data_IF_945648355642
#
_entry.id   IF_945648355642
#
_cell.length_a   1.000
_cell.length_b   1.000
_cell.length_c   1.000
_cell.angle_alpha   90.00
_cell.angle_beta   90.00
_cell.angle_gamma   90.00
#
_symmetry.space_group_name_H-M   'P 1'
#
loop_
_entity.id
_entity.type
_entity.pdbx_description
1 polymer ?
#
# COMPACT_ATOMS: atom_id res chain seq x y z
N UNK A 1 5.81 -4.82 23.78
CA UNK A 1 6.49 -5.28 22.23
C UNK A 1 5.31 -6.23 21.32
N UNK A 2 4.87 -5.08 20.52
CA UNK A 2 4.64 -5.97 19.66
C UNK A 2 5.21 -6.53 18.07
N UNK A 3 4.54 -7.06 17.84
CA UNK A 3 5.19 -7.58 16.16
C UNK A 3 4.98 -6.01 15.13
N UNK A 4 5.76 -5.77 14.57
CA UNK A 4 6.14 -4.31 13.79
C UNK A 4 6.14 -4.48 12.35
N UNK A 5 5.64 -3.79 11.59
CA UNK A 5 5.34 -3.95 10.23
C UNK A 5 6.08 -2.87 9.38
N UNK A 6 6.42 -2.73 8.30
CA UNK A 6 6.83 -1.97 7.10
C UNK A 6 5.60 -1.85 5.92
N UNK A 7 4.92 -0.69 5.50
CA UNK A 7 4.04 -0.83 4.88
C UNK A 7 4.44 0.35 3.73
N UNK A 8 4.07 -0.36 2.21
CA UNK A 8 4.61 0.16 1.22
C UNK A 8 3.24 0.40 0.27
N UNK A 9 2.50 1.53 0.04
CA UNK A 9 1.43 1.56 -0.60
C UNK A 9 1.40 2.52 -2.29
N UNK A 10 0.90 2.12 -2.99
CA UNK A 10 0.89 2.81 -4.35
C UNK A 10 -0.96 2.69 -4.50
N UNK A 11 -0.85 3.75 -4.29
CA UNK A 11 -2.96 3.70 -4.43
C UNK A 11 -2.68 4.88 -5.93
N UNK A 12 -3.62 4.50 -6.72
CA UNK A 12 -3.98 5.31 -8.11
C UNK A 12 -4.93 6.32 -7.52
N UNK A 13 -5.02 7.43 -8.32
CA UNK A 13 -5.18 8.73 -8.51
C UNK A 13 -6.81 8.32 -8.37
N UNK A 14 -7.28 7.39 -9.14
CA UNK A 14 -9.20 7.32 -8.67
C UNK A 14 -9.66 6.76 -7.56
N UNK A 15 -8.49 6.32 -6.61
CA UNK A 15 -9.09 5.58 -5.44
C UNK A 15 -8.53 6.60 -4.48
N UNK A 16 -7.37 7.96 -4.77
CA UNK A 16 -7.08 8.87 -3.62
C UNK A 16 -7.92 9.30 -2.58
N UNK A 17 -9.07 9.79 -3.38
CA UNK A 17 -10.13 10.52 -2.16
C UNK A 17 -10.67 9.23 -1.01
N UNK A 18 -10.92 8.11 -1.36
CA UNK A 18 -11.60 7.22 -0.64
C UNK A 18 -10.79 6.43 0.69
N UNK A 19 -9.09 6.67 -0.03
CA UNK A 19 -7.73 6.08 0.84
C UNK A 19 -7.83 7.17 1.88
N UNK A 20 -7.98 8.76 1.43
CA UNK A 20 -7.77 9.89 2.14
C UNK A 20 -9.05 9.59 3.71
N UNK A 21 -10.14 9.03 3.02
CA UNK A 21 -10.96 9.35 3.49
C UNK A 21 -10.84 8.28 4.68
N UNK A 22 -10.53 7.25 4.61
CA UNK A 22 -10.23 5.77 5.46
C UNK A 22 -9.38 6.14 6.19
N UNK A 23 -8.23 6.80 6.20
CA UNK A 23 -7.01 7.60 6.89
C UNK A 23 -7.74 8.27 8.06
N UNK A 24 -8.65 9.25 7.45
CA UNK A 24 -8.87 10.06 8.63
C UNK A 24 -9.86 9.24 9.37
N UNK A 25 -11.03 8.47 8.67
CA UNK A 25 -11.50 7.26 9.68
C UNK A 25 -11.03 7.05 10.67
N UNK A 26 -9.84 6.01 10.66
CA UNK A 26 -9.12 4.83 11.47
C UNK A 26 -8.11 5.77 11.63
N UNK A 27 -7.92 7.10 11.93
CA UNK A 27 -6.96 8.03 12.50
C UNK A 27 -5.32 7.25 11.69
N UNK A 28 -5.50 7.02 10.79
CA UNK A 28 -4.30 6.73 10.74
C UNK A 28 -3.46 7.82 9.41
N UNK A 29 -4.23 9.09 9.08
CA UNK A 29 -3.60 10.09 8.83
C UNK A 29 -1.97 10.06 8.98
N UNK A 30 -1.49 10.45 10.27
CA UNK A 30 0.04 10.26 10.59
C UNK A 30 0.95 9.55 10.15
N UNK A 31 0.41 8.30 10.01
CA UNK A 31 1.08 7.14 9.87
C UNK A 31 1.77 6.70 8.33
N UNK A 32 1.19 7.45 7.13
CA UNK A 32 1.21 7.25 5.97
C UNK A 32 1.83 8.00 5.55
N UNK A 33 3.57 8.17 4.57
CA UNK A 33 3.89 9.51 4.50
C UNK A 33 4.27 9.44 2.61
N UNK A 34 3.48 10.62 2.00
CA UNK A 34 3.83 10.50 0.62
C UNK A 34 5.49 10.68 0.10
N UNK A 35 6.11 9.70 -0.53
CA UNK A 35 7.33 9.67 -0.55
C UNK A 35 7.18 9.46 -2.55
N UNK A 36 6.44 9.82 -2.89
CA UNK A 36 6.71 9.57 -4.49
C UNK A 36 4.62 9.56 -5.47
N UNK A 37 5.09 10.16 -6.67
CA UNK A 37 4.44 10.74 -7.58
C UNK A 37 4.39 10.75 -8.68
N UNK A 38 3.29 9.72 -9.44
CA UNK A 38 2.91 10.46 -10.82
C UNK A 38 1.88 10.98 -11.70
N UNK A 39 1.69 10.30 -12.58
CA UNK A 39 0.22 11.19 -13.17
C UNK A 39 -0.97 10.01 -13.14
N UNK A 40 -0.39 9.11 -12.43
CA UNK A 40 -1.46 8.04 -12.07
C UNK A 40 -2.16 7.70 -10.90
N UNK A 41 -0.59 8.13 -9.66
CA UNK A 41 -0.77 7.16 -8.74
C UNK A 41 0.38 7.98 -7.78
N UNK A 42 -0.07 7.65 -6.03
CA UNK A 42 0.80 8.33 -5.31
C UNK A 42 1.22 7.35 -4.67
N UNK A 43 2.69 7.20 -4.26
CA UNK A 43 3.21 6.33 -3.31
C UNK A 43 3.12 6.68 -1.51
N UNK A 44 2.99 5.47 -0.74
CA UNK A 44 3.01 6.08 0.32
C UNK A 44 3.78 5.10 1.04
N UNK A 45 4.32 5.77 2.56
CA UNK A 45 4.85 4.49 3.43
C UNK A 45 4.76 4.69 4.61
N UNK A 46 4.69 3.72 5.37
CA UNK A 46 4.84 3.63 7.22
C UNK A 46 5.44 2.82 7.53
N UNK A 47 6.07 3.27 8.74
CA UNK A 47 6.60 2.23 9.03
C UNK A 47 6.76 1.82 11.07
N UNK A 48 7.24 0.64 10.86
CA UNK A 48 6.83 0.05 12.48
C UNK A 48 5.58 0.30 12.66
N UNK A 49 4.90 -0.03 12.04
CA UNK A 49 3.34 -0.53 12.52
C UNK A 49 3.03 -1.45 13.08
N UNK A 50 1.91 -1.85 14.45
CA UNK A 50 1.38 -3.31 14.50
C UNK A 50 0.36 -3.39 13.80
N UNK A 51 0.47 -3.80 12.62
CA UNK A 51 -0.63 -4.40 11.61
C UNK A 51 -1.31 -5.61 11.99
N UNK A 52 -1.95 -5.51 12.55
CA UNK A 52 -2.52 -7.01 13.34
C UNK A 52 -3.81 -6.90 12.29
N UNK A 53 -4.30 -8.74 11.77
CA UNK A 53 -5.56 -8.79 11.15
C UNK A 53 -6.60 -8.45 11.90
N UNK A 54 -6.59 -9.05 13.07
CA UNK A 54 -7.66 -8.95 14.35
C UNK A 54 -8.15 -7.13 14.47
N UNK A 55 -7.29 -6.25 14.11
CA UNK A 55 -7.81 -4.74 14.17
C UNK A 55 -8.85 -4.28 13.53
N UNK A 56 -9.88 -3.94 13.83
CA UNK A 56 -11.14 -3.42 12.37
C UNK A 56 -10.25 -2.07 11.44
N UNK A 57 -9.47 -1.56 11.79
CA UNK A 57 -8.68 -0.24 11.41
C UNK A 57 -7.87 -0.68 10.61
N UNK A 58 -7.14 -1.91 10.73
CA UNK A 58 -6.31 -2.30 9.32
C UNK A 58 -7.09 -3.16 8.77
N UNK A 59 -8.01 -3.79 9.55
CA UNK A 59 -9.02 -4.54 8.04
C UNK A 59 -9.42 -3.93 7.06
N UNK A 60 -9.61 -2.72 7.66
CA UNK A 60 -11.01 -1.53 6.80
C UNK A 60 -9.56 -1.21 5.46
N UNK A 61 -8.67 -1.02 5.42
CA UNK A 61 -7.44 -0.85 4.96
C UNK A 61 -7.17 -1.54 3.98
N UNK A 62 -6.90 -2.93 4.46
CA UNK A 62 -6.39 -4.02 3.82
C UNK A 62 -7.69 -4.35 2.94
N UNK A 63 -8.77 -4.31 3.24
CA UNK A 63 -9.76 -4.77 2.45
C UNK A 63 -9.92 -3.80 0.87
N UNK A 64 -10.02 -2.42 1.52
CA UNK A 64 -9.81 -1.05 0.48
C UNK A 64 -9.15 -1.74 -0.74
N UNK A 65 -7.54 -2.18 -0.29
CA UNK A 65 -6.56 -2.79 -1.78
C UNK A 65 -6.99 -4.02 -2.08
N UNK A 66 -7.30 -4.65 -1.65
CA UNK A 66 -8.31 -6.27 -1.73
C UNK A 66 -8.96 -5.96 -3.06
N UNK A 67 -10.13 -4.79 -2.67
CA UNK A 67 -11.25 -4.80 -3.58
C UNK A 67 -10.97 -3.61 -4.42
N UNK A 68 -9.52 -3.23 -4.59
CA UNK A 68 -8.70 -2.53 -5.51
C UNK A 68 -8.60 -2.83 -6.87
N UNK A 69 -8.62 -2.63 -8.42
CA UNK A 69 -8.01 -2.91 -9.04
C UNK A 69 -6.71 -1.45 -9.82
N UNK A 70 -6.33 -0.60 -9.28
CA UNK A 70 -6.05 0.50 -8.94
C UNK A 70 -4.75 0.83 -8.04
N UNK A 71 -4.79 0.12 -7.11
CA UNK A 71 -3.94 0.50 -6.17
C UNK A 71 -3.27 -0.71 -5.12
N UNK A 72 -1.89 -1.22 -4.61
CA UNK A 72 -1.79 -2.04 -4.49
C UNK A 72 -1.33 -1.62 -2.93
N UNK A 73 -1.12 -2.54 -1.47
CA UNK A 73 -0.49 -2.36 -0.42
C UNK A 73 0.44 -3.61 -0.25
N UNK A 74 1.72 -3.62 0.20
CA UNK A 74 2.59 -4.47 0.70
C UNK A 74 3.02 -4.33 2.23
N UNK A 75 3.02 -5.28 2.61
CA UNK A 75 3.34 -5.35 4.09
C UNK A 75 4.42 -6.30 4.52
N UNK A 76 5.44 -5.83 5.19
CA UNK A 76 6.38 -6.51 5.79
C UNK A 76 6.77 -6.92 6.61
N UNK A 77 6.83 -7.92 7.64
CA UNK A 77 7.27 -8.09 8.30
C UNK A 77 8.50 -7.96 9.26
N UNK A 78 8.51 -8.60 10.61
CA UNK A 78 10.26 -7.73 10.84
C UNK A 78 10.88 -9.63 10.73
N UNK A 79 10.49 -11.13 10.64
CA UNK A 79 11.05 -12.23 10.33
C UNK A 79 10.94 -12.22 8.74
N UNK A 80 11.64 -12.37 7.87
CA UNK A 80 11.66 -12.74 6.93
C UNK A 80 11.21 -14.44 6.41
N UNK A 81 10.42 -14.65 5.78
CA UNK A 81 9.94 -13.86 4.58
C UNK A 81 8.97 -13.72 4.95
N UNK A 82 8.31 -12.61 5.65
CA UNK A 82 6.86 -12.13 6.11
C UNK A 82 6.66 -11.15 5.62
N UNK A 83 5.84 -11.23 4.50
CA UNK A 83 5.35 -10.26 3.62
C UNK A 83 4.36 -10.72 3.09
N UNK A 84 2.83 -9.62 2.74
CA UNK A 84 1.55 -9.98 1.65
C UNK A 84 1.32 -8.80 0.99
N UNK A 85 0.62 -9.07 -0.01
CA UNK A 85 0.27 -7.88 -0.92
C UNK A 85 -1.39 -7.85 -0.68
N UNK A 86 -1.84 -6.91 -1.14
CA UNK A 86 -3.40 -6.46 -0.49
C UNK A 86 -3.40 -5.80 -2.05
N UNK A 87 -3.98 -6.54 -2.94
CA UNK A 87 -5.07 -5.59 -4.25
C UNK A 87 -5.92 -6.68 -5.05
N UNK A 88 -6.42 -6.03 -5.73
CA UNK A 88 -7.45 -6.66 -6.59
C UNK A 88 -6.88 -7.08 -7.89
N UNK A 89 -5.30 -6.76 -8.03
CA UNK A 89 -4.67 -6.46 -9.92
C UNK A 89 -3.56 -7.65 -9.49
N UNK A 90 -3.56 -8.50 -9.86
CA UNK A 90 -2.64 -9.39 -9.62
C UNK A 90 -1.01 -8.98 -10.26
N UNK A 91 -1.29 -8.18 -11.65
CA UNK A 91 -0.24 -7.71 -12.15
C UNK A 91 0.21 -5.99 -11.72
N UNK A 92 0.05 -5.70 -10.84
CA UNK A 92 0.45 -4.90 -9.62
C UNK A 92 1.44 -5.44 -8.56
N UNK A 93 0.96 -6.71 -8.66
CA UNK A 93 1.26 -7.42 -7.50
C UNK A 93 2.95 -8.05 -7.93
N UNK A 94 2.89 -8.37 -9.28
CA UNK A 94 4.17 -8.55 -9.83
C UNK A 94 4.98 -7.60 -10.33
N UNK A 95 4.39 -6.67 -10.49
CA UNK A 95 5.62 -5.71 -10.75
C UNK A 95 6.50 -5.04 -9.64
N UNK A 96 5.02 -4.40 -8.32
CA UNK A 96 5.91 -4.43 -7.26
C UNK A 96 7.11 -5.21 -6.72
N UNK A 97 6.85 -6.26 -7.05
CA UNK A 97 7.70 -7.35 -5.79
C UNK A 97 8.66 -6.97 -6.80
N UNK A 98 9.05 -6.35 -8.14
CA UNK A 98 10.38 -6.66 -8.85
C UNK A 98 11.14 -5.18 -8.28
N UNK A 99 10.33 -4.07 -7.84
CA UNK A 99 10.06 -2.58 -7.60
C UNK A 99 10.53 -2.28 -6.02
N UNK A 100 10.26 -3.56 -5.61
CA UNK A 100 10.06 -2.87 -3.69
C UNK A 100 11.30 -1.99 -3.67
N UNK A 101 13.03 -2.69 -3.74
CA UNK A 101 13.98 -2.07 -3.67
C UNK A 101 14.37 -0.70 -4.20
N UNK A 102 13.49 -0.19 -5.16
CA UNK A 102 13.94 1.23 -5.78
C UNK A 102 12.70 1.85 -5.38
N UNK A 103 12.32 1.91 -4.31
CA UNK A 103 11.20 2.90 -3.60
C UNK A 103 10.92 3.97 -4.06
N UNK A 104 11.04 4.60 -5.07
CA UNK A 104 10.50 6.36 -5.32
C UNK A 104 10.26 6.44 -6.29
N UNK A 105 10.85 5.64 -7.49
CA UNK A 105 10.26 5.69 -8.76
C UNK A 105 9.26 4.55 -8.79
N UNK A 106 7.78 5.40 -9.58
CA UNK A 106 6.51 4.04 -9.85
C UNK A 106 6.17 4.44 -11.00
N UNK A 107 7.26 4.68 -11.93
CA UNK A 107 7.21 4.79 -13.26
C UNK A 107 6.40 3.38 -13.91
N UNK A 108 6.72 2.30 -13.31
CA UNK A 108 6.25 0.89 -13.58
C UNK A 108 4.83 0.74 -13.66
N UNK A 109 4.27 1.14 -12.13
CA UNK A 109 2.62 1.69 -12.28
C UNK A 109 2.16 2.25 -13.76
N UNK A 110 2.78 3.11 -14.61
CA UNK A 110 1.92 3.42 -15.65
C UNK A 110 2.31 2.49 -16.48
N UNK A 111 2.95 2.12 -16.44
CA UNK A 111 3.33 0.57 -17.95
C UNK A 111 2.64 -0.37 -17.52
N UNK A 112 2.37 -0.53 -16.27
CA UNK A 112 1.41 -1.92 -15.56
C UNK A 112 -0.16 -1.55 -15.92
N UNK A 113 -0.74 -0.62 -16.08
CA UNK A 113 -2.18 0.17 -16.57
C UNK A 113 -2.52 0.04 -17.95
N UNK A 114 -1.52 0.76 -18.92
CA UNK A 114 -1.25 1.21 -20.01
C UNK A 114 -1.70 -0.43 -21.28
N UNK A 115 -1.75 -1.47 -20.50
CA UNK A 115 -2.29 -2.79 -21.26
C UNK A 115 -3.40 -3.02 -21.16
#
# INVERSE_FOLDING_TARGET
>A
MGYRSELYAVVGLIDLPEFDRLLKETDLTGCFEEQGKSDLAVEFRASSLKWYDGYPDVEKINKFFDDSNFSILLRIGEEFPDKEYYTGNSDLEQLFNLQIDVATDISWYENCLEE
#
